data_IF_390158993456
#
_entry.id   IF_390158993456
#
_cell.length_a   1.000
_cell.length_b   1.000
_cell.length_c   1.000
_cell.angle_alpha   90.00
_cell.angle_beta   90.00
_cell.angle_gamma   90.00
#
_symmetry.space_group_name_H-M   'P 1'
#
loop_
_entity.id
_entity.type
_entity.pdbx_description
1 polymer ?
#
# COMPACT_ATOMS: atom_id res chain seq x y z
N UNK A 1 -0.28 -25.50 7.96
CA UNK A 1 1.04 -25.80 7.96
C UNK A 1 1.99 -25.43 6.87
N UNK A 2 2.72 -24.37 6.60
CA UNK A 2 4.05 -24.05 5.59
C UNK A 2 3.56 -22.39 5.63
N UNK A 3 4.25 -21.95 7.09
CA UNK A 3 4.91 -20.70 7.19
C UNK A 3 6.28 -20.95 6.40
N UNK A 4 5.97 -20.40 5.40
CA UNK A 4 7.58 -20.05 4.58
C UNK A 4 8.65 -18.96 5.59
N UNK A 5 9.77 -19.70 6.05
CA UNK A 5 10.47 -18.59 7.03
C UNK A 5 11.62 -18.26 5.94
N UNK A 6 11.19 -16.78 5.44
CA UNK A 6 12.53 -16.56 4.62
C UNK A 6 13.57 -16.34 5.27
N UNK A 7 14.40 -17.15 5.19
CA UNK A 7 15.62 -16.99 6.00
C UNK A 7 16.48 -15.86 5.15
N UNK A 8 16.55 -14.70 6.05
CA UNK A 8 17.14 -13.49 5.50
C UNK A 8 18.62 -13.54 5.60
N UNK A 9 19.41 -13.17 3.87
CA UNK A 9 20.55 -13.90 3.99
C UNK A 9 21.78 -13.42 5.53
N UNK A 10 22.54 -14.00 5.93
CA UNK A 10 23.16 -13.73 6.59
C UNK A 10 23.68 -12.28 7.27
N UNK A 11 24.14 -11.67 6.29
CA UNK A 11 24.94 -10.60 6.66
C UNK A 11 23.52 -9.14 6.37
N UNK A 12 22.30 -9.16 5.70
CA UNK A 12 21.06 -7.98 5.88
C UNK A 12 20.91 -7.73 7.30
N UNK A 13 21.68 -6.22 7.19
CA UNK A 13 21.08 -5.70 8.47
C UNK A 13 19.53 -5.40 8.45
N UNK A 14 19.07 -5.50 9.56
CA UNK A 14 17.87 -5.21 9.77
C UNK A 14 17.17 -3.91 9.98
N UNK A 15 16.33 -3.59 9.59
CA UNK A 15 16.20 -2.29 9.42
C UNK A 15 16.01 -1.78 10.68
N UNK A 16 16.60 -0.66 11.02
CA UNK A 16 16.47 0.48 12.46
C UNK A 16 15.34 0.77 12.57
N UNK A 17 14.65 0.27 13.99
CA UNK A 17 13.27 1.12 14.17
C UNK A 17 13.27 1.44 15.64
N UNK A 18 12.37 2.43 15.96
CA UNK A 18 12.02 3.15 17.13
C UNK A 18 10.60 2.67 17.66
N UNK A 19 10.23 3.00 18.51
CA UNK A 19 8.81 2.41 19.22
C UNK A 19 8.77 3.52 19.95
N UNK A 20 7.67 4.37 19.54
CA UNK A 20 7.57 5.81 20.75
C UNK A 20 6.32 5.52 21.39
N UNK A 21 5.71 5.54 22.52
CA UNK A 21 4.74 5.69 23.03
C UNK A 21 4.55 6.80 23.63
N UNK A 22 2.67 7.16 23.76
CA UNK A 22 2.35 8.44 23.85
C UNK A 22 0.97 7.88 24.21
N UNK A 23 0.64 7.69 26.16
CA UNK A 23 -1.07 7.35 26.22
C UNK A 23 -1.05 5.97 25.98
N UNK A 24 -2.45 5.42 25.15
CA UNK A 24 -2.54 4.44 24.19
C UNK A 24 -2.13 4.10 23.03
N UNK A 25 -1.07 5.13 22.50
CA UNK A 25 -0.66 4.85 21.10
C UNK A 25 1.01 4.49 21.18
N UNK A 26 1.02 3.44 20.47
CA UNK A 26 2.43 3.34 19.65
C UNK A 26 2.69 3.99 18.25
N UNK A 27 3.23 4.53 18.40
CA UNK A 27 4.41 4.54 17.16
C UNK A 27 5.47 4.01 16.54
N UNK A 28 5.50 3.06 15.54
CA UNK A 28 6.91 2.64 15.15
C UNK A 28 7.43 3.64 14.15
N UNK A 29 8.19 3.88 14.05
CA UNK A 29 9.11 4.90 13.19
C UNK A 29 10.58 3.44 12.59
N UNK A 30 10.29 3.50 11.20
CA UNK A 30 11.51 3.18 10.72
C UNK A 30 12.23 3.36 9.86
N UNK A 31 13.57 3.15 9.52
CA UNK A 31 14.22 3.46 8.68
C UNK A 31 13.82 2.95 6.77
N UNK A 32 13.12 2.01 6.84
CA UNK A 32 12.26 1.87 5.54
C UNK A 32 11.31 1.16 5.74
N UNK A 33 10.58 1.16 4.60
CA UNK A 33 9.67 0.41 4.05
C UNK A 33 9.28 -0.90 3.54
N UNK A 34 8.43 -1.67 3.71
CA UNK A 34 7.33 -1.89 4.92
C UNK A 34 8.04 -1.83 6.24
N UNK A 35 7.29 -1.32 7.26
CA UNK A 35 7.71 -2.08 8.99
C UNK A 35 8.25 -3.38 8.88
N UNK A 36 9.79 -3.22 9.36
CA UNK A 36 9.92 -5.00 9.85
C UNK A 36 8.55 -5.55 10.76
N UNK A 37 9.20 -7.11 11.00
CA UNK A 37 8.47 -7.83 11.68
C UNK A 37 8.80 -7.37 13.32
N UNK A 38 7.54 -7.18 13.67
CA UNK A 38 7.57 -6.51 15.21
C UNK A 38 7.82 -7.94 16.33
N UNK A 39 8.11 -9.14 16.11
CA UNK A 39 8.35 -10.03 16.58
C UNK A 39 9.65 -9.51 17.96
N UNK A 40 9.29 -9.56 18.94
CA UNK A 40 10.23 -9.52 20.39
C UNK A 40 10.36 -8.07 20.66
N UNK A 41 9.87 -7.06 20.13
CA UNK A 41 9.86 -5.52 20.32
C UNK A 41 8.93 -5.38 21.66
N UNK A 42 8.55 -6.08 21.79
CA UNK A 42 7.08 -6.20 23.12
C UNK A 42 5.49 -5.41 22.50
N UNK A 43 5.65 -5.55 21.32
CA UNK A 43 4.49 -4.96 20.56
C UNK A 43 3.69 -6.41 20.03
N UNK A 44 2.90 -6.58 20.23
CA UNK A 44 1.99 -7.63 19.74
C UNK A 44 0.66 -6.90 18.93
N UNK A 45 1.10 -6.84 17.82
CA UNK A 45 -0.58 -6.21 16.94
C UNK A 45 -1.95 -6.57 16.84
N UNK A 46 -1.98 -8.00 17.59
CA UNK A 46 -2.57 -8.94 18.17
C UNK A 46 -3.75 -8.51 18.70
N UNK A 47 -3.02 -8.11 20.01
CA UNK A 47 -3.60 -7.06 20.98
C UNK A 47 -3.88 -5.59 20.92
N UNK A 48 -4.12 -5.29 19.91
CA UNK A 48 -4.41 -3.75 19.85
C UNK A 48 -5.79 -3.87 19.10
N UNK A 49 -6.31 -2.69 19.51
CA UNK A 49 -7.85 -2.46 19.11
C UNK A 49 -8.10 -1.97 17.91
N UNK A 50 -6.81 -1.41 17.11
CA UNK A 50 -6.88 -0.79 15.73
C UNK A 50 -5.59 -1.03 15.67
N UNK A 51 -5.32 -1.29 14.40
CA UNK A 51 -3.62 -0.98 13.79
C UNK A 51 -4.14 0.13 12.42
N UNK A 52 -3.16 0.95 12.15
CA UNK A 52 -3.30 1.69 11.56
C UNK A 52 -1.35 1.60 10.53
N UNK A 53 -1.98 1.07 9.09
CA UNK A 53 -0.59 0.47 7.86
C UNK A 53 -0.96 2.09 7.37
N UNK A 54 0.00 2.51 6.44
CA UNK A 54 0.54 3.02 5.45
C UNK A 54 0.96 2.02 4.35
N UNK A 55 0.27 1.25 3.90
CA UNK A 55 0.20 0.33 2.75
C UNK A 55 -1.04 0.28 2.02
N UNK A 56 -0.85 0.24 0.55
CA UNK A 56 -2.13 1.00 -0.72
C UNK A 56 -2.28 -0.72 -0.63
N UNK A 57 -2.17 -1.91 -0.68
CA UNK A 57 -2.67 -3.25 -0.31
C UNK A 57 -2.46 -3.74 1.09
N UNK A 58 -3.43 -4.90 1.23
CA UNK A 58 -3.48 -5.56 2.85
C UNK A 58 -2.38 -6.62 2.15
N UNK A 59 -0.92 -6.58 2.78
CA UNK A 59 -0.29 -7.61 3.36
C UNK A 59 -1.09 -8.39 3.31
N UNK A 60 -0.74 -9.83 3.62
CA UNK A 60 -1.41 -10.88 3.93
C UNK A 60 -1.57 -11.23 5.44
N UNK A 61 -0.37 -10.43 6.41
CA UNK A 61 0.04 -10.62 7.65
C UNK A 61 -1.00 -9.99 7.86
N UNK A 62 -1.79 -8.90 7.65
CA UNK A 62 -2.82 -7.43 8.05
C UNK A 62 -3.96 -8.43 8.35
N UNK A 63 -4.53 -8.71 6.60
CA UNK A 63 -5.25 -9.65 5.88
C UNK A 63 -5.54 -10.26 7.21
N UNK A 64 -4.76 -11.66 7.53
CA UNK A 64 -5.10 -12.44 8.39
C UNK A 64 -5.42 -12.37 9.85
N UNK A 65 -5.23 -11.27 10.23
CA UNK A 65 -5.17 -10.72 11.88
C UNK A 65 -6.83 -9.52 11.45
N UNK A 66 -7.21 -9.10 10.69
CA UNK A 66 -8.43 -8.26 10.76
C UNK A 66 -10.00 -9.29 11.04
N UNK A 67 -10.33 -7.93 11.96
CA UNK A 67 -11.66 -8.92 12.21
C UNK A 67 -12.97 -7.27 10.92
N UNK A 68 -11.91 -6.36 11.01
CA UNK A 68 -12.88 -5.65 10.11
C UNK A 68 -11.61 -4.33 9.53
N UNK A 69 -11.99 -3.98 7.86
CA UNK A 69 -11.03 -2.51 7.71
C UNK A 69 -11.71 -1.13 7.38
N UNK A 70 -11.31 -0.39 7.50
CA UNK A 70 -11.91 1.04 7.16
C UNK A 70 -10.77 1.62 6.40
N UNK A 71 -11.09 2.13 5.08
CA UNK A 71 -9.76 3.22 4.44
C UNK A 71 -10.07 4.68 5.09
N UNK A 72 -9.66 5.17 5.53
CA UNK A 72 -9.10 6.62 6.10
C UNK A 72 -8.35 7.39 4.71
N UNK A 73 -8.91 8.02 4.56
CA UNK A 73 -8.50 8.85 3.35
C UNK A 73 -7.37 10.39 4.17
N UNK A 74 -6.54 9.73 4.32
CA UNK A 74 -5.89 10.84 4.92
C UNK A 74 -5.06 11.93 3.50
N UNK A 75 -5.25 13.07 4.25
CA UNK A 75 -4.22 14.07 3.38
C UNK A 75 -3.02 13.60 3.36
N UNK A 76 -2.28 13.41 2.03
CA UNK A 76 -1.03 13.42 2.02
C UNK A 76 -0.19 13.44 0.84
N UNK A 77 1.27 12.58 0.10
CA UNK A 77 1.94 12.28 -1.00
C UNK A 77 0.71 11.41 -2.24
N UNK A 78 -0.19 11.25 -1.07
CA UNK A 78 -0.93 9.99 -1.93
C UNK A 78 -2.82 10.42 -2.29
N UNK A 79 -2.88 11.99 -1.77
CA UNK A 79 -3.88 11.87 -1.38
C UNK A 79 -5.08 11.71 -3.07
N UNK A 80 -6.74 11.45 -2.66
CA UNK A 80 -7.30 10.82 -3.76
C UNK A 80 -7.85 12.12 -3.72
N UNK A 81 -7.60 13.36 -3.54
CA UNK A 81 -8.71 14.30 -3.71
C UNK A 81 -7.89 15.23 -5.53
N UNK A 82 -8.19 14.08 -5.98
CA UNK A 82 -7.87 14.58 -7.70
C UNK A 82 -7.89 16.01 -8.11
N UNK A 83 -8.98 16.48 -7.90
CA UNK A 83 -9.22 18.55 -8.10
C UNK A 83 -8.47 19.32 -7.58
N UNK A 84 -7.75 18.57 -6.10
CA UNK A 84 -7.33 19.91 -5.79
C UNK A 84 -5.48 20.06 -5.94
N UNK A 85 -5.22 18.92 -6.52
CA UNK A 85 -3.66 18.57 -6.38
C UNK A 85 -3.04 19.65 -7.46
N UNK A 86 -1.68 20.21 -7.71
CA UNK A 86 -1.20 21.04 -8.53
C UNK A 86 -0.70 20.31 -9.42
N UNK A 87 -1.09 19.88 -10.51
CA UNK A 87 -0.45 19.52 -11.71
C UNK A 87 -0.37 20.23 -12.75
N UNK A 88 1.29 20.02 -13.25
CA UNK A 88 1.64 20.73 -13.69
C UNK A 88 2.25 20.51 -15.41
N UNK A 89 1.83 18.82 -15.92
CA UNK A 89 1.98 17.89 -16.74
C UNK A 89 1.28 17.16 -17.26
N UNK A 90 0.00 17.32 -17.23
CA UNK A 90 -0.93 16.55 -17.87
C UNK A 90 -1.50 16.80 -19.11
N UNK A 91 -1.77 15.79 -19.59
CA UNK A 91 -2.22 15.96 -20.86
C UNK A 91 -3.66 16.04 -20.49
N UNK A 92 -4.19 17.17 -21.52
CA UNK A 92 -5.42 17.50 -21.30
C UNK A 92 -6.18 17.57 -22.49
N UNK A 93 -7.53 17.12 -22.83
CA UNK A 93 -8.44 17.29 -22.06
C UNK A 93 -8.33 15.91 -20.85
N UNK A 94 -8.41 15.78 -19.64
CA UNK A 94 -8.68 14.52 -18.94
C UNK A 94 -9.68 14.07 -17.95
N UNK A 95 -10.47 13.68 -17.81
CA UNK A 95 -11.42 13.38 -16.40
C UNK A 95 -10.56 13.06 -15.59
N UNK A 96 -10.92 14.02 -13.73
CA UNK A 96 -11.83 14.31 -13.55
C UNK A 96 -11.18 16.06 -13.52
N UNK A 97 -10.46 16.66 -14.37
CA UNK A 97 -9.89 17.77 -13.97
C UNK A 97 -10.37 18.70 -15.21
N UNK A 98 -11.01 18.04 -16.08
CA UNK A 98 -11.47 18.23 -17.67
C UNK A 98 -13.24 17.68 -17.84
N UNK A 99 -13.92 18.13 -16.46
CA UNK A 99 -15.27 17.36 -16.39
C UNK A 99 -16.20 17.53 -17.58
N UNK A 100 -16.07 18.86 -18.82
CA UNK A 100 -16.90 19.04 -19.91
C UNK A 100 -16.27 18.09 -21.29
N UNK A 101 -14.80 17.29 -20.77
CA UNK A 101 -14.20 16.94 -22.05
C UNK A 101 -14.99 15.91 -22.65
N UNK A 102 -15.29 15.78 -24.23
CA UNK A 102 -15.76 14.65 -24.89
C UNK A 102 -15.63 13.32 -24.27
N UNK A 103 -16.65 12.19 -24.23
CA UNK A 103 -16.18 10.95 -24.19
C UNK A 103 -15.20 10.64 -24.96
N UNK A 104 -14.08 9.63 -24.79
CA UNK A 104 -13.14 8.97 -24.83
C UNK A 104 -13.40 7.91 -25.91
N UNK A 105 -13.09 8.10 -27.33
CA UNK A 105 -13.36 6.58 -27.75
C UNK A 105 -13.12 5.14 -27.34
N UNK A 106 -14.16 4.82 -27.25
CA UNK A 106 -13.73 3.43 -26.34
C UNK A 106 -13.77 2.27 -27.90
N UNK A 107 -12.83 1.97 -28.40
CA UNK A 107 -12.94 1.15 -29.25
C UNK A 107 -12.22 -0.46 -28.40
N UNK A 108 -12.61 -1.50 -29.12
CA UNK A 108 -12.52 -2.78 -28.93
C UNK A 108 -10.98 -2.68 -30.05
N UNK A 109 -10.48 -3.50 -29.81
CA UNK A 109 -9.31 -3.60 -29.92
C UNK A 109 -8.37 -5.32 -29.50
N UNK A 110 -9.44 -6.10 -30.27
CA UNK A 110 -9.00 -7.38 -30.60
C UNK A 110 -7.39 -7.63 -30.43
N UNK A 111 -6.70 -7.82 -29.73
CA UNK A 111 -5.22 -8.38 -29.83
C UNK A 111 -4.95 -9.99 -29.33
N UNK A 112 -4.23 -10.85 -30.78
CA UNK A 112 -3.79 -12.06 -30.54
C UNK A 112 -3.55 -12.51 -29.23
N UNK A 113 -3.75 -13.42 -28.64
CA UNK A 113 -3.48 -14.14 -27.56
C UNK A 113 -2.05 -14.84 -27.36
N UNK A 114 -1.41 -14.65 -25.85
CA UNK A 114 -0.19 -14.64 -25.65
C UNK A 114 0.53 -16.02 -26.85
N UNK A 115 -0.72 -16.88 -25.92
CA UNK A 115 -0.25 -18.65 -26.96
C UNK A 115 -0.29 -18.39 -28.47
N UNK A 116 -0.43 -17.44 -29.16
CA UNK A 116 -0.72 -16.81 -30.58
C UNK A 116 0.35 -15.94 -31.13
N UNK A 117 0.77 -15.62 -29.80
CA UNK A 117 1.96 -14.49 -30.51
C UNK A 117 3.50 -15.15 -30.17
N UNK A 118 3.36 -15.91 -28.73
CA UNK A 118 4.24 -15.95 -28.73
C UNK A 118 4.77 -17.90 -28.44
N UNK A 119 3.94 -18.73 -28.48
CA UNK A 119 3.78 -19.94 -29.01
C UNK A 119 3.91 -20.62 -27.52
N UNK A 120 4.00 -20.22 -26.25
CA UNK A 120 4.15 -20.70 -25.24
C UNK A 120 2.63 -20.47 -24.13
#
# INVERSE_FOLDING_TARGET
DQQSESKSPPNRKLPDIAIIKTGSIFVVVGTSSPTPNLAGTGIDPKKMDIIMVKQGYLVSQWYDMQADWVMAQTRGSVDQDFKSLPYKRVVRPIFPLDPDMPDPELNVIMVPSAKQMYGR
#
